data_IF_091209723491
#
_entry.id   IF_091209723491
#
_cell.length_a   1.000
_cell.length_b   1.000
_cell.length_c   1.000
_cell.angle_alpha   90.00
_cell.angle_beta   90.00
_cell.angle_gamma   90.00
#
_symmetry.space_group_name_H-M   'P 1'
#
loop_
_entity.id
_entity.type
_entity.pdbx_description
1 polymer ?
#
# COMPACT_ATOMS: atom_id res chain seq x y z
N UNK A 1 -7.23 -10.50 17.94
CA UNK A 1 -6.18 -10.75 16.44
C UNK A 1 -4.98 -10.21 16.75
N UNK A 2 -4.51 -9.29 17.42
CA UNK A 2 -3.10 -8.99 17.38
C UNK A 2 -2.31 -9.87 18.51
N UNK A 3 -3.15 -10.47 18.86
CA UNK A 3 -2.02 -11.13 19.48
C UNK A 3 -1.73 -12.81 18.96
N UNK A 4 -2.16 -12.75 18.08
CA UNK A 4 -2.19 -13.85 16.90
C UNK A 4 -1.51 -13.70 15.71
N UNK A 5 -1.32 -12.81 15.65
CA UNK A 5 -0.05 -12.44 14.42
C UNK A 5 0.83 -12.90 15.02
N UNK A 6 1.33 -12.04 16.31
CA UNK A 6 2.38 -12.03 16.90
C UNK A 6 3.23 -13.31 16.61
N UNK A 7 2.50 -13.83 17.94
CA UNK A 7 2.77 -15.39 18.03
C UNK A 7 3.06 -15.95 16.84
N UNK A 8 2.34 -16.21 15.73
CA UNK A 8 2.47 -17.05 14.78
C UNK A 8 3.80 -16.12 13.78
N UNK A 9 3.84 -15.22 13.78
CA UNK A 9 5.55 -14.62 12.87
C UNK A 9 6.32 -15.29 13.80
N UNK A 10 6.61 -14.93 15.06
CA UNK A 10 7.59 -15.51 15.98
C UNK A 10 7.86 -17.03 15.91
N UNK A 11 6.67 -17.79 15.91
CA UNK A 11 6.77 -18.88 16.20
C UNK A 11 7.05 -19.42 14.95
N UNK A 12 6.96 -18.65 13.57
CA UNK A 12 7.14 -19.43 12.28
C UNK A 12 8.80 -18.82 11.69
N UNK A 13 9.22 -18.00 12.84
CA UNK A 13 10.31 -16.96 12.37
C UNK A 13 11.78 -17.92 12.34
N UNK A 14 12.09 -17.75 11.18
CA UNK A 14 13.65 -18.91 10.93
C UNK A 14 13.70 -20.09 10.58
N UNK A 15 12.43 -20.91 10.52
CA UNK A 15 12.18 -22.17 9.86
C UNK A 15 12.00 -22.43 8.93
N UNK A 16 12.16 -21.26 7.71
CA UNK A 16 12.23 -21.12 6.24
C UNK A 16 10.89 -20.87 5.59
N UNK A 17 9.96 -20.49 6.28
CA UNK A 17 9.02 -20.04 5.68
C UNK A 17 9.60 -18.14 5.71
N UNK A 18 9.74 -18.12 4.45
CA UNK A 18 10.37 -16.73 3.99
C UNK A 18 9.65 -15.45 3.90
N UNK A 19 10.13 -14.55 3.37
CA UNK A 19 9.30 -13.60 3.66
C UNK A 19 8.09 -13.13 2.91
N UNK A 20 7.93 -14.32 1.69
CA UNK A 20 6.45 -14.02 1.35
C UNK A 20 5.20 -14.72 2.26
N UNK A 21 5.60 -15.77 3.36
CA UNK A 21 4.58 -15.81 4.57
C UNK A 21 4.56 -14.69 5.31
N UNK A 22 5.85 -13.47 5.69
CA UNK A 22 5.29 -12.50 6.45
C UNK A 22 3.85 -11.20 6.02
N UNK A 23 4.88 -11.28 4.60
CA UNK A 23 3.93 -10.51 3.79
C UNK A 23 2.57 -10.53 3.44
N UNK A 24 1.95 -12.40 3.09
CA UNK A 24 1.01 -12.28 3.17
C UNK A 24 0.52 -12.19 4.67
N UNK A 25 1.05 -12.58 5.62
CA UNK A 25 -0.04 -12.37 6.74
C UNK A 25 -0.24 -10.86 7.24
N UNK A 26 0.94 -9.90 6.87
CA UNK A 26 0.86 -8.37 6.75
C UNK A 26 -0.21 -7.75 5.68
N UNK A 27 -0.46 -8.45 4.64
CA UNK A 27 -1.41 -8.26 3.84
C UNK A 27 -2.71 -8.47 4.69
N UNK A 28 -2.93 -9.34 4.79
CA UNK A 28 -4.18 -10.29 5.69
C UNK A 28 -4.40 -8.93 6.94
N UNK A 29 -3.88 -8.55 7.73
CA UNK A 29 -3.89 -7.72 8.80
C UNK A 29 -3.99 -6.31 7.86
N UNK A 30 -3.89 -6.00 6.80
CA UNK A 30 -4.25 -4.43 6.35
C UNK A 30 -6.04 -4.63 6.52
N UNK A 31 -5.74 -5.76 5.23
CA UNK A 31 -7.40 -5.80 4.93
C UNK A 31 -8.10 -5.72 5.90
N UNK A 32 -7.84 -6.16 6.91
CA UNK A 32 -8.62 -6.59 8.35
C UNK A 32 -8.45 -4.95 9.11
N UNK A 33 -7.93 -4.07 9.00
CA UNK A 33 -7.78 -3.11 9.78
C UNK A 33 -7.79 -1.68 9.12
N UNK A 34 -7.37 -1.62 7.64
CA UNK A 34 -7.29 -0.12 7.43
C UNK A 34 -8.49 -0.10 6.86
N UNK A 35 -8.83 1.41 6.48
CA UNK A 35 -10.14 2.12 6.11
C UNK A 35 -9.75 2.87 5.05
N UNK A 36 -9.83 1.84 3.76
CA UNK A 36 -9.78 3.30 2.50
C UNK A 36 -11.23 3.94 2.14
N UNK A 37 -10.78 5.36 1.68
CA UNK A 37 -11.85 5.83 1.14
C UNK A 37 -12.81 5.50 0.08
N UNK A 38 -14.34 5.43 0.20
CA UNK A 38 -15.12 5.12 -0.57
C UNK A 38 -14.71 5.24 -2.38
N UNK A 39 -14.35 6.40 -2.51
CA UNK A 39 -14.12 6.78 -3.81
C UNK A 39 -12.96 5.84 -4.65
N UNK A 40 -12.03 4.94 -3.71
CA UNK A 40 -10.98 4.38 -4.17
C UNK A 40 -11.37 2.94 -4.82
N UNK A 41 -10.96 2.65 -6.34
CA UNK A 41 -11.37 1.37 -6.60
C UNK A 41 -10.65 0.20 -6.04
N UNK A 42 -11.52 -1.04 -6.09
CA UNK A 42 -10.72 -2.30 -4.80
C UNK A 42 -8.97 -2.06 -5.80
N UNK A 43 -9.08 -2.38 -6.82
CA UNK A 43 -7.61 -2.96 -7.45
C UNK A 43 -6.85 -1.75 -7.11
N UNK A 44 -6.47 -0.69 -6.72
CA UNK A 44 -5.88 0.29 -5.94
C UNK A 44 -5.76 0.55 -4.57
N UNK A 45 -7.03 -0.10 -3.60
CA UNK A 45 -6.65 -0.69 -2.22
C UNK A 45 -5.60 -1.93 -2.33
N UNK A 46 -6.12 -2.98 -2.62
CA UNK A 46 -5.40 -4.16 -3.07
C UNK A 46 -3.82 -3.87 -3.78
N UNK A 47 -3.19 -2.91 -4.60
CA UNK A 47 -2.29 -2.16 -4.97
C UNK A 47 -1.68 -1.79 -3.60
N UNK A 48 -2.21 -0.97 -3.27
CA UNK A 48 -1.80 0.02 -1.89
C UNK A 48 -1.08 -1.22 -0.74
N UNK A 49 -2.13 -1.68 -0.70
CA UNK A 49 -1.85 -2.92 0.58
C UNK A 49 -1.02 -4.24 -0.01
N UNK A 50 -0.80 -4.37 -0.98
CA UNK A 50 0.45 -5.05 -1.82
C UNK A 50 1.60 -4.93 -1.73
N UNK A 51 1.89 -3.28 -2.42
CA UNK A 51 3.04 -2.65 -1.89
C UNK A 51 3.52 -2.13 -0.34
N UNK A 52 2.75 -1.83 0.39
CA UNK A 52 3.06 -1.26 1.77
C UNK A 52 3.19 -2.52 2.45
N UNK A 53 2.37 -3.67 2.67
CA UNK A 53 2.61 -5.05 2.93
C UNK A 53 4.07 -5.51 2.44
N UNK A 54 4.87 -5.74 1.28
CA UNK A 54 6.15 -5.97 0.77
C UNK A 54 7.15 -4.88 1.75
N UNK A 55 6.99 -3.67 1.75
CA UNK A 55 8.08 -2.90 2.37
C UNK A 55 8.03 -3.07 3.37
N UNK A 56 6.57 -2.95 4.25
CA UNK A 56 6.73 -3.73 6.05
C UNK A 56 7.18 -4.73 6.04
N UNK A 57 7.06 -5.95 5.39
CA UNK A 57 7.63 -7.26 5.83
C UNK A 57 9.17 -7.17 5.45
N UNK A 58 9.97 -6.48 4.21
CA UNK A 58 10.95 -6.33 4.36
C UNK A 58 11.99 -5.38 5.58
N UNK A 59 11.14 -4.24 5.90
CA UNK A 59 11.74 -3.52 7.30
C UNK A 59 11.91 -4.36 8.69
N UNK A 60 11.00 -5.14 8.42
CA UNK A 60 10.21 -6.05 9.93
C UNK A 60 11.15 -7.35 10.09
N UNK A 61 11.82 -7.93 8.57
CA UNK A 61 12.93 -8.69 8.30
C UNK A 61 14.23 -8.26 8.92
N UNK A 62 14.58 -7.47 8.31
CA UNK A 62 15.69 -6.36 8.55
C UNK A 62 15.96 -6.47 10.19
N UNK A 63 14.80 -5.69 10.72
CA UNK A 63 14.76 -5.43 12.15
C UNK A 63 15.30 -6.70 12.83
N UNK A 64 14.58 -7.51 12.35
CA UNK A 64 14.05 -9.09 13.67
C UNK A 64 15.69 -9.63 13.36
N UNK A 65 16.34 -9.37 12.33
CA UNK A 65 17.97 -9.69 12.28
C UNK A 65 18.78 -8.86 13.18
N UNK A 66 18.68 -8.08 12.83
CA UNK A 66 18.96 -6.68 13.56
C UNK A 66 19.13 -6.87 15.34
N UNK A 67 18.11 -7.07 15.64
CA UNK A 67 17.97 -7.27 16.72
C UNK A 67 18.33 -8.48 17.40
N UNK A 68 18.73 -9.76 16.80
CA UNK A 68 19.63 -10.84 17.49
C UNK A 68 20.90 -10.02 18.11
N UNK A 69 21.31 -9.46 16.98
CA UNK A 69 22.94 -8.76 17.42
C UNK A 69 22.90 -7.81 18.79
N UNK A 70 22.00 -6.46 18.41
CA UNK A 70 21.43 -5.67 19.42
C UNK A 70 21.08 -6.06 20.49
N UNK A 71 20.20 -7.40 20.86
CA UNK A 71 20.15 -7.41 22.33
C UNK A 71 21.00 -8.29 22.72
N UNK A 72 21.70 -9.48 21.81
CA UNK A 72 23.40 -10.05 22.60
C UNK A 72 24.11 -8.76 22.97
N UNK A 73 24.19 -7.40 22.22
CA UNK A 73 25.55 -6.29 22.69
C UNK A 73 24.98 -5.57 23.77
N UNK A 74 23.57 -5.23 23.95
CA UNK A 74 23.26 -4.64 25.00
C UNK A 74 23.25 -5.42 26.33
N UNK A 75 22.78 -6.42 26.01
CA UNK A 75 23.55 -7.63 27.34
C UNK A 75 25.00 -8.05 27.79
N UNK A 76 25.55 -7.66 26.44
CA UNK A 76 26.95 -7.78 26.73
C UNK A 76 27.58 -6.31 27.30
N UNK A 77 26.63 -5.35 27.17
CA UNK A 77 27.46 -3.96 27.36
C UNK A 77 26.54 -3.90 29.05
N UNK A 78 25.98 -4.60 29.15
CA UNK A 78 24.76 -3.96 30.60
C UNK A 78 25.51 -4.81 31.71
N UNK A 79 26.52 -6.24 31.44
CA UNK A 79 26.46 -7.63 31.92
C UNK A 79 28.00 -8.10 32.35
N UNK A 80 28.68 -7.52 31.03
CA UNK A 80 30.16 -7.53 31.05
C UNK A 80 30.50 -9.53 30.73
N UNK A 81 28.81 -10.14 30.32
CA UNK A 81 28.89 -11.03 29.60
C UNK A 81 28.17 -11.65 28.65
N UNK A 82 28.11 -12.85 27.70
CA UNK A 82 27.12 -12.97 26.80
C UNK A 82 25.97 -13.52 27.59
N UNK A 83 25.25 -13.52 27.10
CA UNK A 83 23.80 -14.35 28.14
C UNK A 83 23.80 -15.56 27.39
N UNK A 84 23.39 -16.73 28.37
CA UNK A 84 23.01 -18.34 27.91
C UNK A 84 22.05 -18.03 26.42
N UNK A 85 22.52 -19.03 25.84
CA UNK A 85 22.04 -19.41 24.36
C UNK A 85 19.99 -19.37 24.63
N UNK A 86 19.48 -20.54 25.83
CA UNK A 86 18.25 -20.06 25.82
C UNK A 86 17.58 -19.13 26.39
N UNK A 87 18.64 -18.54 27.29
CA UNK A 87 18.10 -16.72 27.96
C UNK A 87 17.78 -15.85 26.25
N UNK A 88 19.04 -16.50 25.69
CA UNK A 88 19.67 -15.13 24.55
C UNK A 88 17.89 -15.37 23.42
N UNK A 89 17.50 -16.55 23.61
CA UNK A 89 15.86 -16.79 22.58
C UNK A 89 15.43 -16.38 23.64
N UNK A 90 15.16 -16.21 24.44
CA UNK A 90 14.00 -15.78 25.22
C UNK A 90 14.48 -14.38 25.42
N UNK A 91 15.37 -13.42 25.04
CA UNK A 91 15.26 -12.29 25.44
C UNK A 91 14.98 -11.77 23.77
N UNK A 92 15.58 -12.62 22.73
CA UNK A 92 15.14 -12.14 21.18
C UNK A 92 14.23 -11.94 21.08
N UNK A 93 13.03 -13.13 21.17
CA UNK A 93 11.66 -13.04 21.58
C UNK A 93 10.98 -11.86 21.89
N UNK A 94 11.04 -11.88 23.07
CA UNK A 94 10.52 -10.99 23.70
C UNK A 94 11.28 -9.33 23.22
N UNK A 95 11.99 -8.89 22.41
CA UNK A 95 12.11 -7.67 22.08
C UNK A 95 11.54 -7.72 20.26
N UNK A 96 11.49 -9.26 19.78
CA UNK A 96 10.60 -9.06 18.59
C UNK A 96 9.13 -9.01 18.82
N UNK A 97 8.49 -9.51 19.94
CA UNK A 97 7.31 -9.01 20.32
C UNK A 97 6.78 -7.85 20.55
N UNK A 98 7.78 -6.82 21.57
CA UNK A 98 8.03 -5.17 21.07
C UNK A 98 8.24 -4.65 19.77
N UNK A 99 8.61 -4.84 19.17
CA UNK A 99 8.89 -4.54 17.96
C UNK A 99 7.50 -4.98 16.94
N UNK A 100 6.77 -6.37 17.15
CA UNK A 100 5.91 -6.45 16.52
C UNK A 100 4.81 -5.11 17.07
N UNK A 101 4.39 -4.85 18.02
CA UNK A 101 3.70 -4.31 18.73
C UNK A 101 3.60 -2.85 18.53
N UNK A 102 5.01 -2.10 18.15
CA UNK A 102 5.07 -0.93 17.55
C UNK A 102 4.81 -0.79 16.42
N UNK A 103 5.21 -2.08 15.74
CA UNK A 103 4.14 -2.04 14.20
C UNK A 103 3.15 -1.59 14.25
N UNK A 104 1.86 -2.46 15.22
CA UNK A 104 0.55 -2.64 15.57
C UNK A 104 0.65 -1.60 15.54
N UNK A 105 0.94 -0.54 16.29
CA UNK A 105 0.53 0.60 16.61
C UNK A 105 1.12 1.77 15.91
N UNK A 106 1.95 1.68 14.94
CA UNK A 106 2.21 2.46 13.38
C UNK A 106 1.44 2.17 12.76
N UNK A 107 0.82 1.01 12.19
CA UNK A 107 -0.38 0.76 11.63
C UNK A 107 -1.46 1.70 11.53
N UNK A 108 -1.78 1.75 12.72
CA UNK A 108 -3.36 2.25 13.44
C UNK A 108 -2.80 4.15 13.34
N UNK A 109 -1.64 4.36 12.89
CA UNK A 109 -1.33 6.06 13.48
C UNK A 109 -0.98 6.27 11.90
N UNK A 110 -0.35 5.91 11.49
CA UNK A 110 0.60 6.79 10.37
C UNK A 110 -0.26 5.81 8.94
N UNK A 111 -1.03 4.91 9.03
CA UNK A 111 -1.45 3.94 7.59
C UNK A 111 -2.72 5.10 7.34
N UNK A 112 -3.24 5.51 8.13
CA UNK A 112 -4.33 6.24 8.28
C UNK A 112 -4.00 7.83 7.65
N UNK A 113 -2.97 8.29 7.81
CA UNK A 113 -2.35 9.32 6.94
C UNK A 113 -1.92 9.37 5.69
N UNK A 114 -1.11 8.35 4.95
CA UNK A 114 -0.82 8.16 3.85
C UNK A 114 -1.62 7.51 3.50
N UNK A 115 -3.17 6.96 3.18
CA UNK A 115 -4.22 6.58 2.44
C UNK A 115 -5.23 8.26 2.44
N UNK A 116 -4.83 9.05 3.55
CA UNK A 116 -6.00 10.33 3.40
C UNK A 116 -5.00 11.36 2.61
N UNK A 117 -3.69 11.03 2.70
CA UNK A 117 -2.58 11.73 1.40
C UNK A 117 -2.42 11.32 0.05
N UNK A 118 -2.38 10.09 -0.27
CA UNK A 118 -2.88 9.79 -1.28
C UNK A 118 -4.34 9.97 -1.85
N UNK A 119 -5.36 9.78 -1.10
CA UNK A 119 -6.49 10.16 -1.48
C UNK A 119 -6.67 11.83 -1.98
N UNK A 120 -5.59 12.62 -1.15
CA UNK A 120 -5.80 13.93 -1.70
C UNK A 120 -5.04 14.01 -2.98
N UNK A 121 -4.02 13.54 -2.96
CA UNK A 121 -3.08 13.74 -4.82
C UNK A 121 -3.93 13.32 -5.96
N UNK A 122 -4.27 12.00 -5.75
CA UNK A 122 -5.33 11.64 -6.66
C UNK A 122 -6.87 10.84 -5.99
N UNK A 123 -8.18 11.78 -6.18
CA UNK A 123 -9.15 11.50 -5.54
C UNK A 123 -9.69 10.59 -6.10
N UNK A 124 -9.11 9.73 -7.39
CA UNK A 124 -9.84 8.87 -8.04
C UNK A 124 -10.67 9.50 -9.49
N UNK A 125 -10.40 10.31 -9.70
CA UNK A 125 -10.69 10.77 -10.82
C UNK A 125 -10.39 10.10 -11.84
N UNK A 126 -10.98 9.07 -12.50
CA UNK A 126 -10.47 7.44 -13.25
C UNK A 126 -9.59 7.91 -14.44
N UNK A 127 -9.33 7.13 -15.03
CA UNK A 127 -9.02 7.55 -16.35
C UNK A 127 -9.84 7.58 -17.80
N UNK A 128 -10.98 7.84 -17.28
CA UNK A 128 -11.97 7.78 -18.11
C UNK A 128 -12.10 8.95 -18.95
N UNK A 129 -11.63 9.10 -20.08
CA UNK A 129 -12.44 9.74 -20.78
C UNK A 129 -12.69 11.68 -20.90
N UNK A 130 -11.71 12.33 -21.15
CA UNK A 130 -11.97 13.63 -21.72
C UNK A 130 -12.84 13.60 -22.85
N UNK A 131 -13.83 13.37 -22.83
CA UNK A 131 -15.03 13.63 -23.94
C UNK A 131 -15.59 14.54 -23.35
N UNK A 132 -14.92 15.55 -23.34
CA UNK A 132 -16.06 16.84 -22.96
C UNK A 132 -16.89 17.01 -24.71
N UNK A 133 -18.39 16.51 -24.33
CA UNK A 133 -19.29 16.72 -25.34
C UNK A 133 -20.34 17.60 -24.92
N UNK A 134 -19.65 19.17 -25.36
CA UNK A 134 -19.90 20.10 -26.01
C UNK A 134 -21.93 19.88 -26.38
N UNK A 135 -22.81 20.92 -26.38
CA UNK A 135 -23.86 20.57 -26.65
C UNK A 135 -24.00 20.89 -28.14
N UNK A 136 -24.71 20.14 -29.04
CA UNK A 136 -25.21 20.45 -30.43
C UNK A 136 -24.88 21.77 -30.79
N UNK A 137 -24.78 21.94 -31.40
CA UNK A 137 -24.84 22.91 -32.59
C UNK A 137 -24.96 22.74 -33.94
N UNK A 138 -26.35 22.20 -34.45
CA UNK A 138 -26.14 21.88 -36.00
C UNK A 138 -25.85 23.05 -36.74
N UNK A 139 -25.08 23.32 -37.54
CA UNK A 139 -25.46 24.10 -38.66
C UNK A 139 -26.11 23.47 -39.62
N UNK A 140 -27.39 24.04 -40.15
CA UNK A 140 -28.13 24.05 -40.87
C UNK A 140 -27.41 24.10 -42.21
N UNK A 141 -27.61 22.83 -43.05
CA UNK A 141 -27.16 22.04 -44.13
C UNK A 141 -27.98 23.20 -44.91
N UNK A 142 -27.93 24.42 -45.98
CA UNK A 142 -28.37 24.27 -46.76
C UNK A 142 -28.03 23.77 -48.48
N UNK A 143 -28.53 22.76 -48.57
CA UNK A 143 -28.66 22.43 -50.30
C UNK A 143 -29.35 22.95 -51.15
N UNK A 144 -28.70 24.09 -51.76
CA UNK A 144 -29.03 24.30 -53.02
C UNK A 144 -30.51 24.11 -53.54
N UNK A 145 -30.56 25.03 -54.29
CA UNK A 145 -31.47 25.23 -55.62
C UNK A 145 -30.16 25.85 -56.90
N UNK A 146 -30.59 24.77 -57.65
CA UNK A 146 -30.02 25.17 -59.25
C UNK A 146 -30.67 25.69 -60.14
N UNK A 147 -30.28 27.15 -61.07
CA UNK A 147 -30.45 26.92 -61.89
C UNK A 147 -29.57 27.96 -63.02
N UNK A 148 -28.99 27.37 -63.95
CA UNK A 148 -28.38 27.86 -64.94
C UNK A 148 -29.48 27.99 -66.26
N UNK A 149 -29.21 28.73 -67.10
CA UNK A 149 -28.42 29.90 -67.96
C UNK A 149 -29.43 30.52 -68.55
N UNK A 150 -29.03 32.16 -69.09
CA UNK A 150 -29.66 32.38 -70.75
C UNK A 150 -28.43 33.78 -70.62
N UNK A 151 -28.12 33.00 -72.03
CA UNK A 151 -27.05 33.96 -72.95
C UNK A 151 -28.07 35.34 -73.22
N UNK A 152 -27.18 36.51 -73.87
CA UNK A 152 -27.93 38.10 -74.48
C UNK A 152 -26.57 39.03 -74.59
N UNK A 153 -25.85 38.64 -75.32
CA UNK A 153 -25.11 39.76 -76.01
C UNK A 153 -26.46 40.22 -77.12
N UNK A 154 -26.91 41.68 -77.12
CA UNK A 154 -25.49 43.05 -77.54
C UNK A 154 -26.96 44.26 -77.64
N UNK A 155 -26.86 44.93 -77.69
CA UNK A 155 -27.71 46.14 -78.68
C UNK A 155 -26.48 46.26 -80.26
#
# INVERSE_FOLDING_TARGET
>A
MVGQFAERVITSWGDGTGDDDLVGAIETLYRARLRFPPSWPEHRCQDFITHHADLAASELGTLFDDLIDTVINDYGLRYGVVPHSEDAAHLVDAARRDALDDFLMRIDDDMAVEISTAAAEDPGRGHGSMTACGPSQRPATITTYRRRPRHGLRP
#
